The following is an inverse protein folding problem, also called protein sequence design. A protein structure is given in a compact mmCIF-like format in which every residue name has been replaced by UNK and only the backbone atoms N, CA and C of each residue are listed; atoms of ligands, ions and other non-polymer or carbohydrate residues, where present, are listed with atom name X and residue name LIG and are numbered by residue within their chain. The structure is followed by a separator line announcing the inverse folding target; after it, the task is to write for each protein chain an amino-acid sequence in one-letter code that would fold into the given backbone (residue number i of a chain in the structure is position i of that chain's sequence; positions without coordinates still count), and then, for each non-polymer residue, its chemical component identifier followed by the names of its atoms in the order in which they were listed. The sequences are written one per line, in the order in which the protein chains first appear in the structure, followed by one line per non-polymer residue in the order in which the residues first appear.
data_IF_173916735039
#
_entry.id   IF_173916735039
#
_cell.length_a   1.000
_cell.length_b   1.000
_cell.length_c   1.000
_cell.angle_alpha   90.00
_cell.angle_beta   90.00
_cell.angle_gamma   90.00
#
_symmetry.space_group_name_H-M   'P 1'
#
loop_
_entity.id
_entity.type
_entity.pdbx_description
1 polymer ?
#
# COMPACT_ATOMS: atom_id res chain seq x y z
N UNK A 1 -1.42 24.65 1.18
CA UNK A 1 -1.79 25.33 1.57
C UNK A 1 -3.47 25.75 2.01
N UNK A 2 -3.24 26.03 3.40
CA UNK A 2 -4.72 26.17 3.97
C UNK A 2 -6.41 26.62 3.54
N UNK A 3 -7.14 26.55 3.52
CA UNK A 3 -8.74 26.74 3.26
C UNK A 3 -8.54 28.08 4.51
N UNK A 4 -8.30 29.27 3.99
CA UNK A 4 -9.26 30.40 5.04
C UNK A 4 -10.07 30.23 5.84
N UNK A 5 -10.25 30.58 6.89
CA UNK A 5 -11.73 30.14 7.63
C UNK A 5 -12.57 31.50 7.12
N UNK A 6 -12.07 32.65 6.47
CA UNK A 6 -13.26 34.08 5.77
C UNK A 6 -13.97 33.10 4.95
N UNK A 7 -13.33 31.97 4.05
CA UNK A 7 -13.99 31.18 3.19
C UNK A 7 -14.95 30.50 3.64
N UNK A 8 -14.99 30.05 4.73
CA UNK A 8 -16.30 29.71 5.75
C UNK A 8 -17.58 30.14 5.67
N UNK A 9 -17.48 31.88 5.54
CA UNK A 9 -18.39 32.34 5.31
C UNK A 9 -19.22 33.14 3.68
N UNK A 10 -18.25 31.89 2.85
CA UNK A 10 -18.92 31.97 1.60
C UNK A 10 -20.35 31.16 1.62
N UNK A 11 -21.06 31.48 0.13
CA UNK A 11 -22.62 31.12 0.33
C UNK A 11 -22.56 29.74 -0.61
N UNK A 12 -20.87 29.28 -0.61
CA UNK A 12 -20.45 28.42 -1.75
C UNK A 12 -20.24 26.69 -0.55
N UNK A 13 -20.29 25.54 -0.85
CA UNK A 13 -20.42 24.27 0.00
C UNK A 13 -18.83 24.59 -0.52
N UNK A 14 -17.96 24.16 0.62
CA UNK A 14 -16.49 23.81 0.93
C UNK A 14 -16.24 22.27 0.85
N UNK A 15 -15.53 21.22 0.38
CA UNK A 15 -14.89 20.47 0.17
C UNK A 15 -13.88 19.78 0.43
N UNK A 16 -13.13 19.33 1.04
CA UNK A 16 -12.17 18.82 1.97
C UNK A 16 -12.02 17.78 2.04
N UNK A 17 -10.27 17.37 1.39
CA UNK A 17 -9.63 15.98 1.24
C UNK A 17 -8.60 16.26 2.70
N UNK A 18 -9.15 15.27 3.29
CA UNK A 18 -7.64 15.23 4.89
C UNK A 18 -7.41 13.63 4.23
N UNK A 19 -5.97 13.55 3.73
CA UNK A 19 -5.31 12.04 3.47
C UNK A 19 -5.15 11.20 5.09
N UNK A 20 -4.39 12.24 5.95
CA UNK A 20 -3.50 12.15 6.97
C UNK A 20 -4.57 11.23 7.69
N UNK A 21 -5.94 11.68 7.65
CA UNK A 21 -6.88 10.60 8.68
C UNK A 21 -7.98 9.96 7.63
N UNK A 22 -8.08 9.87 6.27
CA UNK A 22 -8.44 9.03 5.31
C UNK A 22 -10.24 9.49 5.11
N UNK A 23 -10.42 10.53 6.03
CA UNK A 23 -11.19 11.63 5.50
C UNK A 23 -11.58 12.71 5.10
N UNK A 24 -12.92 12.61 4.43
CA UNK A 24 -13.30 13.77 3.67
C UNK A 24 -14.39 14.72 4.23
N UNK A 25 -14.40 16.25 4.61
CA UNK A 25 -15.18 16.59 5.00
C UNK A 25 -16.14 17.92 3.74
N UNK A 26 -17.38 17.75 4.29
CA UNK A 26 -18.34 19.07 3.57
C UNK A 26 -18.95 20.02 4.59
N UNK A 27 -18.71 21.14 4.20
CA UNK A 27 -19.04 22.37 4.97
C UNK A 27 -20.35 22.59 4.29
N UNK A 28 -21.69 22.58 4.92
CA UNK A 28 -22.14 23.11 4.47
C UNK A 28 -23.14 24.40 4.69
N UNK A 29 -22.74 25.26 3.32
CA UNK A 29 -22.45 26.78 3.54
C UNK A 29 -24.14 27.76 4.35
N UNK A 30 -25.06 26.78 3.93
CA UNK A 30 -26.56 26.97 3.67
C UNK A 30 -26.65 26.58 5.58
N UNK A 31 -26.50 25.38 5.55
CA UNK A 31 -27.08 25.37 7.51
C UNK A 31 -26.08 25.72 8.61
N UNK A 32 -24.39 25.92 8.00
CA UNK A 32 -23.27 26.01 9.10
C UNK A 32 -23.08 24.55 9.46
N UNK A 33 -23.09 23.47 8.81
CA UNK A 33 -23.02 22.18 9.29
C UNK A 33 -22.12 21.06 8.76
N UNK A 34 -21.28 20.85 9.65
CA UNK A 34 -19.56 20.12 8.71
C UNK A 34 -20.52 18.78 8.95
N UNK A 35 -19.79 18.07 7.26
CA UNK A 35 -20.41 16.36 7.09
C UNK A 35 -18.98 15.69 6.83
N UNK A 36 -18.79 14.40 6.99
CA UNK A 36 -17.66 13.64 6.92
C UNK A 36 -17.99 12.42 6.44
N UNK A 37 -17.04 12.15 5.70
CA UNK A 37 -17.19 10.97 4.62
C UNK A 37 -15.79 10.12 5.07
N UNK A 38 -15.56 8.75 5.28
CA UNK A 38 -14.12 8.06 5.35
C UNK A 38 -14.46 7.57 4.09
N UNK A 39 -13.09 7.34 3.75
CA UNK A 39 -12.30 6.73 2.32
C UNK A 39 -13.12 5.21 2.45
N UNK A 40 -14.08 5.10 1.11
CA UNK A 40 -14.74 3.67 1.16
C UNK A 40 -16.01 3.67 1.92
N UNK A 41 -16.42 4.89 2.46
CA UNK A 41 -17.48 4.81 2.94
C UNK A 41 -18.55 6.05 2.29
N UNK A 42 -20.03 5.63 2.72
CA UNK A 42 -20.84 6.83 2.43
C UNK A 42 -20.65 7.44 3.25
N UNK A 43 -21.24 9.77 3.05
CA UNK A 43 -21.12 10.55 4.27
C UNK A 43 -21.48 9.71 5.47
N UNK A 44 -21.66 10.16 6.54
CA UNK A 44 -21.80 10.28 7.91
C UNK A 44 -23.32 10.69 7.51
N UNK A 45 -24.00 10.05 8.30
CA UNK A 45 -25.50 10.39 8.77
C UNK A 45 -25.27 11.45 9.80
N UNK A 46 -24.28 11.45 10.85
CA UNK A 46 -24.23 11.88 11.92
C UNK A 46 -23.38 13.07 11.21
N UNK A 47 -23.38 14.82 11.78
CA UNK A 47 -22.86 15.49 11.65
C UNK A 47 -21.78 15.96 12.58
N UNK A 48 -20.81 16.90 12.27
CA UNK A 48 -19.81 16.70 13.21
C UNK A 48 -19.61 18.58 13.52
N UNK A 49 -19.23 18.35 14.72
CA UNK A 49 -19.06 20.07 15.01
C UNK A 49 -18.40 20.92 14.64
N UNK A 50 -18.29 22.26 13.74
CA UNK A 50 -17.25 22.97 13.62
C UNK A 50 -16.55 23.70 14.46
N UNK A 51 -16.09 22.75 15.75
CA UNK A 51 -15.11 22.91 16.54
C UNK A 51 -14.48 21.66 16.73
N UNK A 52 -14.90 20.82 15.83
CA UNK A 52 -14.09 19.35 16.13
C UNK A 52 -12.35 19.91 15.10
N UNK A 53 -11.84 19.05 15.98
CA UNK A 53 -10.45 18.98 16.10
C UNK A 53 -9.79 18.49 14.45
N UNK A 54 -10.10 17.59 13.86
CA UNK A 54 -9.93 16.96 12.72
C UNK A 54 -10.47 17.90 11.79
N UNK A 55 -11.41 18.29 11.75
CA UNK A 55 -12.15 19.38 10.77
C UNK A 55 -11.78 20.37 10.61
N UNK A 56 -10.96 21.33 11.53
CA UNK A 56 -9.85 22.63 12.01
C UNK A 56 -8.87 22.18 11.45
N UNK A 57 -8.14 21.28 11.66
CA UNK A 57 -6.90 20.42 10.88
C UNK A 57 -6.97 20.65 9.73
N UNK A 58 -7.96 19.81 9.08
CA UNK A 58 -8.55 19.24 7.69
C UNK A 58 -8.22 20.73 7.09
N UNK A 59 -9.24 22.08 7.63
CA UNK A 59 -9.42 23.39 6.28
C UNK A 59 -7.39 23.88 6.61
N UNK A 60 -6.59 23.20 7.61
CA UNK A 60 -5.30 23.97 7.49
C UNK A 60 -4.17 23.05 6.66
N UNK A 61 -4.38 21.87 6.61
CA UNK A 61 -3.38 20.85 6.19
C UNK A 61 -4.16 19.70 5.35
N UNK A 62 -5.62 19.81 4.54
CA UNK A 62 -6.27 19.86 3.81
C UNK A 62 -5.96 19.84 2.65
N UNK A 63 -6.90 19.36 1.09
CA UNK A 63 -6.41 20.22 0.12
C UNK A 63 -8.24 20.11 -0.31
N UNK A 64 -8.36 21.31 -0.67
CA UNK A 64 -9.56 21.59 -1.56
C UNK A 64 -10.13 20.72 -2.34
N UNK A 65 -11.06 20.28 -2.63
CA UNK A 65 -11.63 19.70 -3.65
C UNK A 65 -12.79 19.62 -4.29
N UNK A 66 -13.61 18.62 -5.49
CA UNK A 66 -14.70 19.33 -5.96
C UNK A 66 -15.66 18.59 -4.96
N UNK A 67 -17.13 19.21 -5.56
CA UNK A 67 -18.10 18.53 -5.44
C UNK A 67 -18.31 16.97 -6.00
N UNK A 68 -17.63 16.92 -7.28
CA UNK A 68 -17.91 15.68 -7.63
C UNK A 68 -16.59 14.35 -7.14
N UNK A 69 -15.27 15.32 -6.80
CA UNK A 69 -14.60 14.30 -6.21
C UNK A 69 -14.98 13.73 -4.85
N UNK A 70 -15.71 14.62 -3.65
CA UNK A 70 -16.21 14.37 -2.55
C UNK A 70 -17.67 13.24 -3.08
N UNK A 71 -18.37 13.32 -4.28
CA UNK A 71 -19.14 12.74 -4.39
C UNK A 71 -18.46 11.53 -4.91
N UNK A 72 -17.92 10.98 -5.42
CA UNK A 72 -16.99 9.85 -6.18
C UNK A 72 -16.41 8.95 -4.95
N UNK A 73 -15.78 9.70 -3.61
CA UNK A 73 -15.14 9.35 -2.58
C UNK A 73 -13.85 8.78 -2.88
N UNK A 74 -13.07 8.75 -1.95
CA UNK A 74 -12.00 8.07 -2.04
C UNK A 74 -12.03 6.27 -1.73
N UNK A 75 -10.79 5.69 -1.86
CA UNK A 75 -11.01 4.38 -1.77
C UNK A 75 -9.57 4.26 -0.34
N UNK A 76 -9.52 3.44 0.56
CA UNK A 76 -8.06 3.36 1.17
C UNK A 76 -7.63 2.25 0.45
N UNK A 77 -6.07 2.54 -0.23
CA UNK A 77 -5.53 2.26 -1.12
C UNK A 77 -5.06 0.77 -0.19
N UNK A 78 -4.44 1.04 0.92
CA UNK A 78 -3.87 -0.40 1.51
C UNK A 78 -4.78 -1.53 2.09
N UNK A 79 -6.01 -1.08 2.54
CA UNK A 79 -7.08 -2.26 3.16
C UNK A 79 -7.01 -2.97 1.62
N UNK A 80 -7.63 -2.14 0.59
CA UNK A 80 -7.49 -2.93 -0.56
C UNK A 80 -6.52 -3.74 -1.32
N UNK A 81 -5.44 -3.34 -1.31
CA UNK A 81 -4.05 -4.37 -1.02
C UNK A 81 -4.57 -5.79 -0.40
N UNK A 82 -4.57 -5.32 1.22
CA UNK A 82 -4.36 -6.59 2.12
C UNK A 82 -5.73 -7.41 1.70
N UNK A 83 -6.77 -7.08 1.33
CA UNK A 83 -7.64 -7.41 0.78
C UNK A 83 -7.70 -8.18 -0.47
N UNK A 84 -7.32 -7.44 -1.24
CA UNK A 84 -6.72 -8.55 -2.58
C UNK A 84 -5.38 -9.98 -2.45
N UNK A 85 -4.30 -9.48 -1.59
CA UNK A 85 -3.10 -10.48 -0.89
C UNK A 85 -4.20 -11.54 -0.26
N UNK A 86 -5.17 -11.41 0.84
CA UNK A 86 -5.44 -12.36 1.76
C UNK A 86 -6.18 -13.24 0.79
N UNK A 87 -6.89 -12.47 -0.25
CA UNK A 87 -7.61 -13.48 -1.19
C UNK A 87 -6.74 -14.41 -2.01
N UNK A 88 -5.51 -14.10 -2.74
CA UNK A 88 -4.75 -14.20 -3.42
C UNK A 88 -4.30 -15.27 -2.34
N UNK A 89 -4.10 -15.47 -1.92
CA UNK A 89 -2.96 -16.34 -0.58
C UNK A 89 -3.81 -17.52 0.02
N UNK A 90 -5.73 -17.18 0.11
CA UNK A 90 -6.31 -18.13 0.50
C UNK A 90 -6.20 -19.54 0.47
N UNK A 91 -6.09 -20.22 1.86
CA UNK A 91 -5.95 -21.92 1.36
C UNK A 91 -3.98 -21.96 1.46
N UNK A 92 -3.59 -20.81 0.85
CA UNK A 92 -2.05 -21.79 1.22
C UNK A 92 -1.06 -21.09 2.50
N UNK A 93 -0.43 -22.19 2.07
CA UNK A 93 0.38 -22.02 3.59
C UNK A 93 1.67 -22.04 3.26
N UNK A 94 2.68 -21.89 4.12
CA UNK A 94 4.13 -21.54 4.53
C UNK A 94 4.26 -23.13 4.66
N UNK A 95 6.21 -23.27 4.58
CA UNK A 95 6.91 -24.43 4.63
C UNK A 95 6.72 -24.74 6.53
N UNK A 96 6.61 -23.46 7.08
CA UNK A 96 5.70 -24.13 8.59
C UNK A 96 4.04 -24.35 9.00
N UNK A 97 3.43 -24.54 7.93
CA UNK A 97 2.58 -25.01 8.04
C UNK A 97 1.22 -23.32 8.49
N UNK A 98 1.89 -22.42 8.67
CA UNK A 98 0.98 -21.46 8.37
C UNK A 98 0.67 -20.79 7.63
N UNK A 99 -0.65 -20.13 8.12
CA UNK A 99 -1.37 -19.01 6.95
C UNK A 99 -0.11 -18.15 5.89
N UNK A 100 0.21 -18.83 4.46
CA UNK A 100 0.77 -17.60 3.26
C UNK A 100 1.08 -16.47 3.67
N UNK A 101 -0.07 -15.61 3.67
CA UNK A 101 -0.83 -14.06 4.18
C UNK A 101 0.24 -13.61 4.79
N UNK A 102 0.61 -14.40 6.33
CA UNK A 102 1.52 -13.61 7.34
C UNK A 102 2.28 -13.32 6.54
N UNK A 103 3.20 -13.73 5.75
CA UNK A 103 4.60 -12.79 4.97
C UNK A 103 4.43 -11.89 4.45
N UNK A 104 3.26 -11.61 3.68
CA UNK A 104 3.20 -10.17 2.81
C UNK A 104 2.55 -9.26 4.19
N UNK A 105 2.26 -9.84 5.40
CA UNK A 105 1.97 -8.83 6.33
C UNK A 105 2.98 -8.27 6.72
N UNK A 106 3.93 -9.49 7.07
CA UNK A 106 5.05 -9.32 8.39
C UNK A 106 6.38 -8.73 7.04
N UNK A 107 6.70 -8.48 5.95
CA UNK A 107 7.38 -7.42 4.56
C UNK A 107 6.50 -6.31 5.12
N UNK A 108 5.43 -6.08 4.69
CA UNK A 108 4.68 -5.02 4.67
C UNK A 108 4.64 -4.08 6.07
N UNK A 109 4.74 -4.94 7.64
CA UNK A 109 5.52 -3.74 8.70
C UNK A 109 6.81 -3.57 9.11
N UNK A 110 7.23 -3.73 7.53
CA UNK A 110 8.95 -3.13 7.99
C UNK A 110 8.86 -1.96 7.53
N UNK A 111 7.75 -0.98 6.30
CA UNK A 111 7.65 0.30 6.15
C UNK A 111 6.51 0.99 6.42
N UNK A 112 6.98 1.88 6.56
CA UNK A 112 5.82 3.30 7.10
C UNK A 112 5.05 3.82 5.71
N UNK A 113 5.63 3.99 4.93
CA UNK A 113 4.44 4.37 3.69
C UNK A 113 3.54 3.70 2.90
N UNK A 114 2.43 4.46 2.48
CA UNK A 114 1.65 3.49 2.36
C UNK A 114 1.73 2.81 1.21
N UNK A 115 2.50 3.81 0.29
CA UNK A 115 2.97 3.28 -1.18
C UNK A 115 3.65 1.90 -0.85
N UNK A 116 5.14 1.96 0.07
CA UNK A 116 6.09 0.57 0.24
C UNK A 116 4.54 -0.02 1.29
N UNK A 117 4.10 -0.06 1.58
CA UNK A 117 3.06 -0.95 2.62
C UNK A 117 2.04 -1.49 1.41
N UNK A 118 1.66 -0.85 0.58
CA UNK A 118 0.94 -1.78 -0.81
C UNK A 118 2.16 -2.39 -1.33
N UNK A 119 2.86 -2.27 -1.91
CA UNK A 119 3.95 -2.36 -2.66
C UNK A 119 4.23 -4.26 -1.84
N UNK A 120 4.58 -3.78 -0.55
CA UNK A 120 4.93 -4.78 0.02
C UNK A 120 3.85 -6.29 0.55
N UNK A 121 2.29 -6.05 0.45
CA UNK A 121 1.49 -6.60 1.08
C UNK A 121 1.12 -7.46 -0.75
N UNK A 122 1.66 -6.68 -1.47
CA UNK A 122 1.27 -7.42 -3.07
C UNK A 122 2.42 -8.25 -3.48
N UNK A 123 3.70 -7.99 -3.19
CA UNK A 123 4.60 -8.44 -3.81
C UNK A 123 4.50 -9.96 -4.24
N UNK A 124 4.35 -10.99 -3.98
CA UNK A 124 3.86 -12.28 -4.42
C UNK A 124 2.63 -12.72 -5.15
N UNK A 125 1.38 -11.54 -5.18
CA UNK A 125 0.55 -11.72 -5.25
C UNK A 125 0.27 -12.31 -7.12
N UNK A 126 1.31 -11.54 -7.47
CA UNK A 126 0.83 -12.02 -9.36
C UNK A 126 1.67 -13.27 -9.62
N UNK A 127 3.09 -13.38 -8.74
CA UNK A 127 3.43 -15.11 -8.59
C UNK A 127 2.87 -15.88 -8.31
N UNK A 128 2.10 -16.03 -7.37
CA UNK A 128 1.37 -17.35 -6.66
C UNK A 128 -0.17 -17.19 -6.82
N UNK A 129 -0.59 -16.31 -7.59
CA UNK A 129 -1.65 -16.10 -7.84
C UNK A 129 -2.42 -16.10 -9.40
N UNK A 130 -3.66 -16.46 -9.33
CA UNK A 130 -4.25 -16.09 -10.90
C UNK A 130 -4.40 -14.60 -11.21
N UNK A 131 -4.08 -13.49 -10.22
CA UNK A 131 -4.36 -12.36 -10.60
C UNK A 131 -2.66 -11.51 -11.18
N UNK A 132 -3.55 -10.63 -12.35
CA UNK A 132 -2.58 -9.95 -13.23
C UNK A 132 -2.50 -8.62 -13.13
N UNK A 133 -1.23 -8.37 -13.20
CA UNK A 133 -0.86 -6.69 -12.91
C UNK A 133 -2.61 -5.79 -13.71
N UNK A 134 -2.82 -6.22 -14.39
CA UNK A 134 -3.64 -5.37 -15.50
C UNK A 134 -4.90 -5.54 -14.06
N UNK A 135 -5.41 -5.92 -13.79
CA UNK A 135 -6.74 -6.60 -12.59
C UNK A 135 -6.16 -5.49 -11.50
N UNK A 136 -4.78 -5.32 -10.81
CA UNK A 136 -4.02 -4.91 -9.98
C UNK A 136 -4.34 -3.23 -10.05
N UNK A 137 -4.03 -2.78 -11.72
CA UNK A 137 -4.08 -1.47 -12.26
C UNK A 137 -5.57 -0.88 -12.04
N UNK A 138 -6.44 -2.20 -12.79
CA UNK A 138 -7.92 -1.79 -12.70
C UNK A 138 -8.44 -1.13 -11.80
N UNK A 139 -7.44 -1.57 -10.33
CA UNK A 139 -8.35 -1.44 -9.15
C UNK A 139 -7.89 0.00 -8.95
N UNK A 140 -6.76 0.96 -9.56
CA UNK A 140 -6.54 2.11 -9.50
C UNK A 140 -5.23 2.58 -8.45
N UNK A 141 -4.39 1.79 -8.39
CA UNK A 141 -3.16 1.77 -7.92
C UNK A 141 -2.27 2.94 -9.03
N UNK A 142 -1.14 3.49 -8.42
CA UNK A 142 -0.77 4.54 -8.98
C UNK A 142 0.54 3.66 -10.22
N UNK A 143 0.88 3.90 -11.46
CA UNK A 143 1.77 3.91 -11.81
C UNK A 143 3.01 3.08 -11.37
N UNK A 144 3.69 3.71 -10.67
CA UNK A 144 4.73 3.55 -9.71
C UNK A 144 4.79 2.16 -9.08
N UNK A 145 3.22 1.86 -8.65
CA UNK A 145 3.10 0.80 -7.62
C UNK A 145 3.37 -0.45 -8.73
N UNK A 146 2.67 -0.31 -9.55
CA UNK A 146 1.89 -1.20 -10.93
C UNK A 146 3.75 -1.82 -11.09
N UNK A 147 4.62 -0.79 -11.44
CA UNK A 147 5.92 -0.72 -12.10
C UNK A 147 7.08 -1.52 -10.83
N UNK A 148 6.71 -1.16 -9.70
CA UNK A 148 7.55 -1.57 -9.06
C UNK A 148 6.99 -3.67 -9.00
N UNK A 149 5.57 -3.79 -8.97
CA UNK A 149 5.36 -5.37 -8.58
C UNK A 149 5.65 -5.83 -9.54
N UNK A 150 5.75 -5.06 -11.12
CA UNK A 150 6.17 -5.67 -12.40
C UNK A 150 7.29 -6.38 -12.05
N UNK A 151 8.78 -5.40 -11.57
CA UNK A 151 10.08 -5.78 -11.64
C UNK A 151 9.95 -6.69 -10.09
N UNK A 152 9.12 -7.05 -9.01
CA UNK A 152 9.19 -7.82 -7.95
C UNK A 152 8.72 -9.16 -8.86
N UNK A 153 7.99 -9.29 -9.70
CA UNK A 153 7.56 -10.59 -10.48
C UNK A 153 7.97 -11.25 -10.99
N UNK A 154 8.63 -12.34 -10.80
CA UNK A 154 9.54 -13.22 -12.02
C UNK A 154 8.71 -13.67 -13.05
N UNK A 155 9.48 -13.18 -14.37
CA UNK A 155 9.49 -13.88 -15.25
C UNK A 155 9.36 -15.36 -15.78
N UNK A 156 9.13 -16.12 -16.48
CA UNK A 156 9.14 -18.06 -17.20
C UNK A 156 10.65 -17.45 -17.54
N UNK A 157 11.01 -16.56 -18.33
CA UNK A 157 11.71 -16.62 -19.63
C UNK A 157 13.26 -16.00 -18.87
N UNK A 158 13.76 -15.55 -17.53
CA UNK A 158 14.64 -14.53 -17.25
C UNK A 158 15.06 -15.56 -15.78
N UNK A 159 16.70 -15.73 -15.76
CA UNK A 159 17.28 -16.22 -15.06
C UNK A 159 17.21 -15.84 -13.63
N UNK A 160 17.68 -16.14 -12.39
CA UNK A 160 17.56 -15.24 -10.94
C UNK A 160 18.49 -13.85 -10.85
N UNK A 161 19.41 -14.30 -11.86
CA UNK A 161 20.48 -13.14 -11.83
C UNK A 161 19.72 -11.80 -12.82
N UNK A 162 19.06 -12.42 -13.86
CA UNK A 162 18.59 -11.31 -14.38
C UNK A 162 17.13 -10.53 -13.88
N UNK A 163 16.42 -11.32 -13.20
CA UNK A 163 15.43 -11.09 -12.09
C UNK A 163 16.07 -9.89 -11.37
N UNK A 164 16.95 -10.17 -10.48
CA UNK A 164 17.80 -9.21 -9.25
C UNK A 164 18.07 -7.91 -10.40
N UNK A 165 18.82 -7.79 -11.59
CA UNK A 165 18.81 -6.78 -11.90
C UNK A 165 17.87 -5.77 -12.60
N UNK A 166 17.08 -6.96 -12.91
CA UNK A 166 16.00 -5.83 -13.36
C UNK A 166 14.96 -5.29 -12.12
N UNK A 167 14.98 -6.02 -10.75
CA UNK A 167 14.26 -5.13 -9.31
C UNK A 167 15.88 -4.37 -8.55
N UNK A 168 16.92 -3.90 -9.57
CA UNK A 168 17.83 -2.64 -9.16
C UNK A 168 17.73 -2.20 -10.07
N UNK A 169 16.86 -1.87 -11.03
CA UNK A 169 16.01 -0.91 -11.61
C UNK A 169 15.27 0.47 -11.20
N UNK A 170 15.15 -0.33 -9.97
CA UNK A 170 13.62 0.15 -9.33
C UNK A 170 13.79 0.36 -7.94
N UNK A 171 13.88 1.53 -7.27
CA UNK A 171 14.20 1.66 -5.78
C UNK A 171 12.92 0.83 -4.94
N UNK A 172 12.06 0.85 -4.92
CA UNK A 172 10.85 0.76 -4.27
C UNK A 172 10.93 -0.81 -4.26
N UNK A 173 10.88 -1.53 -5.45
CA UNK A 173 11.36 -2.92 -5.95
C UNK A 173 12.61 -3.47 -5.06
N UNK A 174 13.75 -2.75 -4.61
CA UNK A 174 14.85 -3.24 -4.49
C UNK A 174 14.79 -3.17 -2.92
N UNK A 175 13.72 -2.45 -2.30
CA UNK A 175 13.78 -1.92 -0.72
C UNK A 175 12.60 -3.25 -0.13
N UNK A 176 11.37 -3.21 -0.86
CA UNK A 176 10.76 -4.49 -0.73
C UNK A 176 11.46 -6.44 -0.78
N UNK A 177 12.62 -6.17 -1.72
CA UNK A 177 13.32 -7.41 -1.77
C UNK A 177 14.05 -7.85 -0.90
N UNK A 178 14.95 -6.58 -0.12
CA UNK A 178 15.40 -6.70 0.94
C UNK A 178 14.57 -7.34 2.20
N UNK A 179 13.91 -6.50 2.30
CA UNK A 179 12.50 -7.08 3.34
C UNK A 179 12.24 -8.96 3.12
N UNK A 180 11.83 -8.87 2.26
CA UNK A 180 11.12 -9.98 1.46
C UNK A 180 12.15 -11.17 1.98
N UNK A 181 13.35 -11.16 1.18
CA UNK A 181 14.76 -12.25 1.36
C UNK A 181 14.86 -12.25 2.91
N UNK A 182 15.10 -11.29 4.29
CA UNK A 182 15.04 -11.57 5.22
C UNK A 182 14.11 -12.23 6.05
N UNK A 183 12.60 -11.91 5.86
CA UNK A 183 11.84 -13.19 6.01
C UNK A 183 12.00 -13.98 5.89
N UNK A 184 12.32 -14.64 4.31
CA UNK A 184 12.75 -15.93 4.15
C UNK A 184 13.59 -16.34 4.51
N UNK A 185 14.68 -15.62 4.73
CA UNK A 185 16.21 -16.09 5.58
C UNK A 185 16.20 -16.76 6.86
N UNK A 186 14.56 -16.22 7.46
CA UNK A 186 14.40 -16.13 9.20
C UNK A 186 14.05 -17.99 9.18
N UNK A 187 15.24 -18.79 9.60
CA UNK A 187 15.52 -20.20 9.76
C UNK A 187 14.53 -20.71 10.76
N UNK A 188 14.44 -19.94 11.97
CA UNK A 188 13.99 -20.10 13.48
C UNK A 188 12.55 -20.79 12.98
N UNK A 189 12.15 -20.59 11.94
CA UNK A 189 10.59 -21.05 11.72
C UNK A 189 10.27 -22.15 11.07
N UNK A 190 11.46 -23.10 10.28
CA UNK A 190 11.89 -23.97 9.80
C UNK A 190 11.83 -25.35 10.86
N UNK A 191 10.67 -26.37 10.87
CA UNK A 191 10.90 -27.39 12.05
C UNK A 191 12.54 -28.31 11.71
N UNK A 192 12.39 -28.46 9.98
CA UNK A 192 13.90 -29.02 9.44
C UNK A 192 14.25 -28.34 8.42
N UNK A 193 16.37 -28.69 8.10
CA UNK A 193 16.14 -27.75 7.56
C UNK A 193 17.05 -28.58 6.10
N UNK A 194 16.84 -28.69 5.05
CA UNK A 194 17.23 -29.60 4.02
C UNK A 194 18.22 -29.07 2.64
N UNK A 195 19.01 -29.82 1.89
CA UNK A 195 19.71 -29.30 1.13
C UNK A 195 19.63 -28.47 -0.03
N UNK A 196 18.47 -28.88 0.07
CA UNK A 196 17.62 -27.57 -1.16
C UNK A 196 17.47 -26.01 -0.50
N UNK A 197 17.29 -26.17 0.88
CA UNK A 197 17.15 -24.86 1.68
C UNK A 197 18.69 -24.30 1.75
N UNK A 198 19.29 -24.55 1.92
CA UNK A 198 20.95 -24.25 1.90
C UNK A 198 22.01 -23.57 0.77
N UNK A 199 20.97 -24.35 -0.07
CA UNK A 199 21.43 -24.23 -2.05
C UNK A 199 20.74 -22.49 -2.00
N UNK A 200 19.43 -22.26 -1.32
CA UNK A 200 18.33 -21.06 -1.48
C UNK A 200 18.72 -20.34 -0.89
N UNK A 201 19.56 -19.89 0.61
CA UNK A 201 20.22 -19.88 1.32
C UNK A 201 21.19 -18.55 0.67
N UNK A 202 22.00 -19.50 0.07
CA UNK A 202 23.42 -19.38 -0.31
C UNK A 202 23.16 -18.05 -1.59
N UNK A 203 22.13 -18.57 -2.64
CA UNK A 203 21.42 -17.38 -3.60
C UNK A 203 20.86 -16.22 -2.72
N UNK A 204 20.13 -16.18 -1.96
CA UNK A 204 19.57 -15.26 -1.06
C UNK A 204 20.58 -14.15 -0.63
N UNK A 205 21.71 -14.69 -0.40
CA UNK A 205 22.92 -13.81 0.99
C UNK A 205 23.69 -13.28 -0.83
N UNK A 206 23.30 -13.98 -1.71
CA UNK A 206 24.24 -13.08 -2.98
C UNK A 206 23.62 -11.71 -3.24
N UNK A 207 22.03 -12.31 -3.53
CA UNK A 207 21.06 -11.10 -4.15
C UNK A 207 20.93 -10.47 -3.02
N UNK A 208 20.88 -10.01 -1.59
CA UNK A 208 20.78 -9.23 -0.68
C UNK A 208 22.12 -8.66 -0.80
N UNK A 209 23.45 -8.95 -0.78
CA UNK A 209 24.00 -8.30 -1.09
C UNK A 209 24.62 -7.76 -2.17
N UNK A 210 24.28 -7.50 -2.97
CA UNK A 210 23.74 -6.60 -4.42
C UNK A 210 22.99 -5.84 -3.90
N UNK A 211 21.96 -5.91 -3.49
CA UNK A 211 20.62 -5.27 -3.05
C UNK A 211 21.20 -4.12 -2.60
N UNK A 212 21.77 -4.54 -1.12
CA UNK A 212 22.24 -3.72 0.12
C UNK A 212 23.46 -2.59 -0.34
N UNK A 213 24.26 -3.29 -1.36
CA UNK A 213 25.65 -2.53 -2.04
C UNK A 213 24.70 -1.20 -2.93
N UNK A 214 23.67 -1.56 -3.60
CA UNK A 214 22.83 -0.76 -4.75
C UNK A 214 22.28 0.08 -3.64
N UNK A 215 21.28 -0.07 -2.65
CA UNK A 215 20.19 1.24 -1.76
C UNK A 215 21.76 2.00 -1.27
N UNK A 216 22.97 1.44 -0.83
CA UNK A 216 23.48 3.03 -0.17
C UNK A 216 24.32 3.82 -0.73
N UNK A 217 24.10 3.77 -2.16
CA UNK A 217 24.65 5.37 -3.33
C UNK A 217 24.16 5.99 -3.49
#
# INVERSE_FOLDING_TARGET
MGISKSRLSSIEDIFIDYPFEDVMYRWDSKNKKVHVKFYGKEESKNEVSHDNRLFNDALLFGNEITKDEYAAGKKNRLDMAIQIATQAHSGQFDKGGQPYILHPLRVMFQFDSEKERIVAVLHDVIEDSNITLNEIKGNGFSDEIIEALDCLSRRQDENYDEFIDRVLTNQLACMIKIEDIKDNLNVTRLNNIKEKDLKRLYKYHQALSRLIKHARK
#
